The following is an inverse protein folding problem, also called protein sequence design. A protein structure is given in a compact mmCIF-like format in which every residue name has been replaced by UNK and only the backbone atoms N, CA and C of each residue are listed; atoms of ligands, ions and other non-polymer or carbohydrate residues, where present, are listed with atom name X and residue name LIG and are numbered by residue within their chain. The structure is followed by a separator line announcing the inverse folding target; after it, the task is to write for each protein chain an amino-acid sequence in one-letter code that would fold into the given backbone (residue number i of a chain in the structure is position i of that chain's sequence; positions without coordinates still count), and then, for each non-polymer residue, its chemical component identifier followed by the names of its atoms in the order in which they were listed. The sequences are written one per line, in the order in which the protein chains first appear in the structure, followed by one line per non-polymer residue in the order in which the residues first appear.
data_IF_726433575332
#
_entry.id   IF_726433575332
#
_cell.length_a   1.000
_cell.length_b   1.000
_cell.length_c   1.000
_cell.angle_alpha   90.00
_cell.angle_beta   90.00
_cell.angle_gamma   90.00
#
_symmetry.space_group_name_H-M   'P 1'
#
loop_
_entity.id
_entity.type
_entity.pdbx_description
1 polymer ?
#
# COMPACT_ATOMS: atom_id res chain seq x y z
N UNK A 1 26.34 9.52 -3.31
CA UNK A 1 25.29 10.61 -2.83
C UNK A 1 24.27 10.07 -2.79
N UNK A 2 23.28 10.71 -2.09
CA UNK A 2 21.81 10.31 -1.73
C UNK A 2 21.16 11.26 -3.35
N UNK A 3 20.39 10.36 -3.79
CA UNK A 3 19.24 11.14 -4.80
C UNK A 3 18.17 11.41 -4.38
N UNK A 4 17.16 12.29 -4.90
CA UNK A 4 16.17 12.72 -4.54
C UNK A 4 15.08 11.77 -5.02
N UNK A 5 13.66 11.64 -4.38
CA UNK A 5 12.70 10.47 -4.87
C UNK A 5 12.40 10.50 -6.12
N UNK A 6 12.24 11.70 -6.87
CA UNK A 6 11.45 11.98 -8.75
C UNK A 6 13.12 11.22 -9.33
N UNK A 7 14.89 11.98 -8.97
CA UNK A 7 15.63 10.89 -9.56
C UNK A 7 15.79 9.21 -9.25
N UNK A 8 15.64 8.90 -8.08
CA UNK A 8 15.45 7.41 -7.89
C UNK A 8 14.18 6.74 -9.02
N UNK A 9 13.00 7.47 -8.84
CA UNK A 9 12.00 6.88 -9.30
C UNK A 9 12.66 6.69 -11.06
N UNK A 10 13.22 7.49 -12.11
CA UNK A 10 13.60 7.90 -12.86
C UNK A 10 14.43 6.60 -13.49
N UNK A 11 15.91 6.86 -12.68
CA UNK A 11 17.08 6.43 -12.60
C UNK A 11 17.17 5.17 -12.27
N UNK A 12 16.29 4.57 -11.86
CA UNK A 12 16.22 3.17 -10.55
C UNK A 12 16.97 2.96 -9.38
N UNK A 13 17.97 2.28 -9.68
CA UNK A 13 19.01 1.65 -8.31
C UNK A 13 20.36 2.49 -9.39
N UNK A 14 20.16 3.08 -10.39
CA UNK A 14 21.59 3.27 -11.36
C UNK A 14 22.81 2.10 -11.39
N UNK A 15 22.39 1.07 -10.57
CA UNK A 15 23.71 0.10 -10.69
C UNK A 15 23.61 -0.51 -12.12
N UNK A 16 23.52 -0.23 -13.24
CA UNK A 16 23.69 -0.39 -14.54
C UNK A 16 24.20 -1.42 -14.90
N UNK A 17 24.02 -2.68 -15.06
CA UNK A 17 24.84 -4.05 -15.11
C UNK A 17 24.31 -4.51 -16.61
N UNK A 18 23.83 -3.47 -17.90
CA UNK A 18 23.80 -4.25 -18.98
C UNK A 18 24.83 -4.28 -19.48
N UNK A 19 24.86 -5.37 -20.36
CA UNK A 19 26.48 -5.09 -20.67
C UNK A 19 26.92 -4.10 -22.37
N UNK A 20 25.34 -3.94 -22.91
CA UNK A 20 25.25 -3.38 -23.91
C UNK A 20 24.80 -1.69 -23.83
N UNK A 21 24.60 -1.63 -22.56
CA UNK A 21 24.29 -0.10 -22.00
C UNK A 21 22.70 0.25 -22.48
N UNK A 22 21.52 -0.53 -21.95
CA UNK A 22 20.50 -0.39 -22.25
C UNK A 22 19.81 1.13 -21.62
N UNK A 23 19.36 1.95 -21.80
CA UNK A 23 18.43 2.51 -21.51
C UNK A 23 17.40 2.37 -20.22
N UNK A 24 16.88 1.61 -20.68
CA UNK A 24 15.97 0.67 -20.20
C UNK A 24 16.23 -0.57 -19.33
N UNK A 25 15.78 -1.26 -18.23
CA UNK A 25 16.03 -2.58 -18.03
C UNK A 25 15.59 -3.44 -18.96
N UNK A 26 16.83 -4.13 -19.64
CA UNK A 26 15.89 -5.45 -20.46
C UNK A 26 15.52 -6.30 -19.51
N UNK A 27 14.36 -6.92 -20.07
CA UNK A 27 13.27 -8.40 -19.66
C UNK A 27 14.55 -9.67 -19.89
N UNK A 28 14.74 -9.72 -18.45
CA UNK A 28 15.27 -11.18 -18.51
C UNK A 28 14.66 -12.34 -18.13
N UNK A 29 13.69 -13.05 -19.28
CA UNK A 29 12.61 -13.61 -19.33
C UNK A 29 12.96 -15.30 -19.31
N UNK A 30 13.58 -15.67 -18.21
CA UNK A 30 14.38 -17.34 -18.28
C UNK A 30 13.82 -18.00 -16.83
N UNK A 31 14.37 -18.99 -17.01
CA UNK A 31 14.00 -19.66 -15.35
C UNK A 31 15.25 -20.22 -15.15
N UNK A 32 16.45 -20.23 -15.81
CA UNK A 32 17.67 -21.09 -15.33
C UNK A 32 18.80 -20.20 -15.98
N UNK A 33 20.32 -20.06 -15.32
CA UNK A 33 21.42 -19.70 -16.01
C UNK A 33 22.61 -20.57 -15.90
N UNK A 34 23.14 -20.44 -17.05
CA UNK A 34 24.43 -20.97 -17.14
C UNK A 34 25.48 -21.05 -16.67
N UNK A 35 26.35 -21.96 -15.09
CA UNK A 35 27.42 -21.82 -14.75
C UNK A 35 28.92 -21.55 -15.36
N UNK A 36 29.71 -20.96 -15.41
CA UNK A 36 30.77 -20.90 -16.02
C UNK A 36 32.10 -21.74 -15.66
N UNK A 37 31.57 -22.32 -14.60
CA UNK A 37 32.24 -23.74 -13.88
C UNK A 37 31.46 -24.34 -12.63
N UNK A 38 32.47 -25.62 -12.29
CA UNK A 38 31.57 -26.09 -11.12
C UNK A 38 32.37 -25.37 -9.68
N UNK A 39 31.47 -24.35 -8.88
CA UNK A 39 31.83 -23.87 -7.84
C UNK A 39 32.07 -21.73 -8.22
N UNK A 40 31.62 -21.59 -9.99
CA UNK A 40 31.30 -21.00 -10.26
C UNK A 40 30.21 -20.15 -10.34
N UNK A 41 29.84 -18.80 -10.48
CA UNK A 41 28.35 -18.57 -10.90
C UNK A 41 28.47 -17.11 -11.24
N UNK A 42 27.57 -16.72 -12.19
CA UNK A 42 27.58 -15.03 -12.49
C UNK A 42 26.80 -14.20 -11.89
N UNK A 43 26.14 -14.51 -10.34
CA UNK A 43 25.58 -14.22 -9.46
C UNK A 43 23.70 -14.44 -9.67
N UNK A 44 23.72 -15.41 -10.20
CA UNK A 44 22.43 -16.31 -10.90
C UNK A 44 22.41 -17.63 -11.36
N UNK A 45 21.78 -18.21 -10.77
CA UNK A 45 21.13 -19.74 -10.95
C UNK A 45 19.99 -20.13 -10.91
N UNK A 46 18.67 -19.36 -10.75
CA UNK A 46 17.40 -19.39 -10.48
C UNK A 46 16.39 -18.27 -10.56
N UNK A 47 15.51 -18.45 -11.77
CA UNK A 47 14.86 -17.01 -11.02
C UNK A 47 13.97 -17.21 -10.20
N UNK A 48 13.51 -18.12 -9.45
CA UNK A 48 12.70 -17.94 -8.25
C UNK A 48 13.49 -17.64 -7.38
N UNK A 49 15.04 -17.45 -7.14
CA UNK A 49 15.67 -17.57 -6.33
C UNK A 49 16.31 -15.76 -6.37
N UNK A 50 16.34 -15.25 -7.71
CA UNK A 50 16.99 -13.74 -8.49
C UNK A 50 17.32 -13.93 -9.99
N UNK A 51 16.44 -12.76 -10.24
CA UNK A 51 16.46 -12.62 -11.46
C UNK A 51 16.93 -10.85 -11.93
N UNK A 52 18.00 -10.53 -12.89
CA UNK A 52 18.27 -9.19 -12.43
C UNK A 52 17.36 -8.27 -12.66
N UNK A 53 16.11 -7.99 -13.82
CA UNK A 53 15.19 -7.60 -13.87
C UNK A 53 14.01 -7.36 -12.73
N UNK A 54 13.59 -8.56 -11.98
CA UNK A 54 13.40 -8.48 -10.64
C UNK A 54 14.11 -7.70 -9.78
N UNK A 55 15.46 -8.09 -9.57
CA UNK A 55 16.65 -7.56 -8.33
C UNK A 55 16.46 -5.53 -9.10
N UNK A 56 16.68 -5.24 -10.03
CA UNK A 56 16.43 -3.79 -10.06
C UNK A 56 15.12 -3.25 -9.68
N UNK A 57 13.91 -3.67 -9.62
CA UNK A 57 12.71 -3.11 -8.85
C UNK A 57 12.67 -3.32 -7.49
N UNK A 58 13.22 -4.46 -7.27
CA UNK A 58 13.38 -4.63 -5.67
C UNK A 58 14.48 -3.37 -5.06
N UNK A 59 15.40 -3.22 -5.45
CA UNK A 59 16.40 -2.07 -5.28
C UNK A 59 15.94 -0.41 -5.19
N UNK A 60 15.07 -0.46 -6.72
CA UNK A 60 14.34 0.85 -6.85
C UNK A 60 13.45 1.00 -6.01
N UNK A 61 12.48 0.40 -5.01
CA UNK A 61 11.47 0.27 -4.19
C UNK A 61 12.18 0.77 -2.73
N UNK A 62 13.46 -0.47 -2.56
CA UNK A 62 14.31 -0.46 -1.20
C UNK A 62 14.70 1.13 -0.87
N UNK A 63 15.51 1.63 -2.06
CA UNK A 63 15.80 3.37 -2.14
C UNK A 63 14.74 4.01 -2.12
N UNK A 64 13.41 3.95 -2.46
CA UNK A 64 12.28 4.58 -2.61
C UNK A 64 12.32 4.96 -1.01
N UNK A 65 12.11 3.66 -0.46
CA UNK A 65 11.10 3.16 1.61
C UNK A 65 12.63 4.10 2.09
N UNK A 66 13.82 4.13 1.45
CA UNK A 66 14.86 4.32 2.03
C UNK A 66 15.22 3.22 3.26
N UNK A 67 15.25 2.38 2.91
CA UNK A 67 15.36 0.41 3.16
C UNK A 67 16.72 0.41 2.55
N UNK A 68 17.31 -0.82 3.16
CA UNK A 68 18.39 -1.83 2.83
C UNK A 68 18.57 -2.55 1.10
N UNK A 69 16.89 -3.55 1.72
CA UNK A 69 16.54 -3.99 1.07
C UNK A 69 15.09 -4.44 0.38
N UNK A 70 14.54 -4.78 -0.03
CA UNK A 70 13.42 -5.23 -0.60
C UNK A 70 13.20 -6.36 -1.31
N UNK A 71 12.00 -7.12 -1.34
CA UNK A 71 11.71 -8.12 -1.89
C UNK A 71 10.31 -8.22 -2.60
N UNK A 72 10.18 -8.27 -4.37
CA UNK A 72 9.19 -8.58 -4.70
C UNK A 72 8.15 -9.86 -4.98
N UNK A 73 7.14 -9.56 -4.53
CA UNK A 73 6.26 -10.74 -4.55
C UNK A 73 4.87 -10.56 -6.01
N UNK A 74 4.21 -11.82 -6.11
CA UNK A 74 3.39 -11.70 -7.48
C UNK A 74 1.85 -10.56 -7.32
N UNK A 75 1.86 -10.93 -6.20
CA UNK A 75 0.69 -9.89 -5.26
C UNK A 75 0.88 -9.24 -4.06
N UNK A 76 0.40 -8.49 -3.26
CA UNK A 76 0.29 -7.62 -2.34
C UNK A 76 -0.50 -8.93 -1.00
N UNK A 77 -1.23 -9.43 -1.25
CA UNK A 77 -1.43 -10.26 -0.68
C UNK A 77 -0.42 -11.76 -0.34
N UNK A 78 0.67 -11.74 -1.27
CA UNK A 78 1.79 -12.29 -1.39
C UNK A 78 2.47 -12.20 -0.54
N UNK A 79 2.75 -10.84 -0.56
CA UNK A 79 4.06 -10.40 0.19
C UNK A 79 3.16 -10.71 1.91
N UNK A 80 2.17 -10.15 2.23
CA UNK A 80 1.57 -9.96 3.53
C UNK A 80 1.55 -11.75 3.88
N UNK A 81 1.48 -12.52 3.25
CA UNK A 81 1.53 -14.24 3.92
C UNK A 81 2.41 -14.73 3.75
N UNK A 82 3.84 -13.78 2.86
CA UNK A 82 4.97 -14.66 3.53
C UNK A 82 5.93 -13.63 4.84
N UNK A 83 5.54 -12.69 4.66
CA UNK A 83 5.43 -11.99 6.31
C UNK A 83 4.46 -12.74 7.09
N UNK A 84 3.87 -13.48 7.49
CA UNK A 84 2.93 -14.22 8.32
C UNK A 84 4.39 -15.28 8.53
N UNK A 85 4.95 -15.66 7.57
CA UNK A 85 5.79 -17.11 8.19
C UNK A 85 6.68 -16.56 9.32
N UNK A 86 7.14 -15.41 9.35
CA UNK A 86 7.69 -14.90 10.35
C UNK A 86 7.42 -15.02 11.87
N UNK A 87 6.39 -15.36 12.31
CA UNK A 87 5.50 -15.60 13.43
C UNK A 87 5.10 -17.52 13.59
N UNK A 88 4.85 -17.30 14.83
CA UNK A 88 5.06 -18.35 15.29
C UNK A 88 3.66 -19.03 16.05
N UNK A 89 3.23 -20.48 15.91
CA UNK A 89 1.82 -20.92 17.03
C UNK A 89 1.45 -20.33 18.59
N UNK A 90 1.12 -19.61 18.89
CA UNK A 90 0.85 -18.79 20.04
C UNK A 90 1.81 -17.30 20.18
N UNK A 91 2.00 -16.91 18.74
CA UNK A 91 2.30 -14.88 18.35
C UNK A 91 0.87 -14.23 18.45
N UNK A 92 1.05 -13.50 18.88
CA UNK A 92 -0.50 -12.43 19.19
C UNK A 92 0.34 -11.06 18.17
N UNK A 93 -0.28 -10.14 17.30
CA UNK A 93 -0.45 -9.45 16.67
C UNK A 93 -1.40 -8.38 16.64
N UNK A 94 -1.45 -7.21 17.08
CA UNK A 94 -2.36 -6.06 17.07
C UNK A 94 -1.95 -5.17 15.82
N UNK A 95 -3.40 -4.98 15.34
CA UNK A 95 -3.48 -4.13 13.62
C UNK A 95 -4.62 -3.19 13.70
N UNK A 96 -4.81 -2.41 12.60
CA UNK A 96 -5.44 -1.64 12.42
C UNK A 96 -7.30 -2.03 12.55
N UNK A 97 -8.04 -1.47 12.93
CA UNK A 97 -9.58 -2.07 12.69
C UNK A 97 -9.83 -1.71 11.19
N UNK A 98 -9.70 -0.69 10.65
CA UNK A 98 -9.84 -0.10 9.31
C UNK A 98 -8.66 -0.43 8.20
N UNK A 99 -8.91 -1.60 7.78
CA UNK A 99 -7.97 -1.89 6.66
C UNK A 99 -8.75 -2.84 5.62
N UNK A 100 -7.75 -3.43 4.81
CA UNK A 100 -8.10 -4.13 3.57
C UNK A 100 -8.75 -5.52 3.82
N UNK A 101 -9.67 -5.68 3.19
CA UNK A 101 -10.12 -6.77 3.82
C UNK A 101 -9.76 -8.29 3.21
N UNK A 102 -9.43 -8.23 2.82
CA UNK A 102 -7.72 -9.65 2.36
C UNK A 102 -7.22 -9.92 3.70
N UNK A 103 -6.50 -8.91 3.79
CA UNK A 103 -5.56 -8.78 5.27
C UNK A 103 -6.44 -9.56 6.47
N UNK A 104 -7.64 -9.05 6.76
CA UNK A 104 -8.42 -9.58 7.68
C UNK A 104 -8.73 -11.07 7.44
N UNK A 105 -9.35 -11.32 5.83
CA UNK A 105 -9.19 -12.74 6.02
C UNK A 105 -8.55 -13.67 5.49
N UNK A 106 -7.25 -13.32 5.34
CA UNK A 106 -6.09 -13.86 5.77
C UNK A 106 -5.64 -14.52 7.27
N UNK A 107 -5.62 -13.34 7.97
CA UNK A 107 -5.59 -13.49 9.42
C UNK A 107 -6.55 -14.64 9.92
N UNK A 108 -8.41 -14.57 9.38
CA UNK A 108 -9.28 -14.86 9.99
C UNK A 108 -9.11 -16.56 9.70
N UNK A 109 -8.63 -16.82 8.84
CA UNK A 109 -8.67 -18.44 8.25
C UNK A 109 -7.52 -18.55 8.25
N UNK A 110 -6.18 -18.26 7.55
CA UNK A 110 -5.10 -18.90 7.67
C UNK A 110 -3.88 -18.88 8.47
N UNK A 111 -3.71 -17.29 8.87
CA UNK A 111 -2.88 -17.11 10.53
C UNK A 111 -3.77 -18.30 11.42
N UNK A 112 -4.71 -17.64 11.87
CA UNK A 112 -5.50 -18.67 12.89
C UNK A 112 -5.30 -19.95 12.80
N UNK A 113 -5.80 -20.75 11.97
CA UNK A 113 -5.32 -22.12 11.46
C UNK A 113 -3.87 -22.30 12.23
N UNK A 114 -3.06 -21.29 11.94
CA UNK A 114 -1.75 -21.80 11.99
C UNK A 114 -1.29 -21.47 13.56
N UNK A 115 -2.34 -20.93 14.35
CA UNK A 115 -2.35 -20.39 15.73
C UNK A 115 -1.53 -18.93 16.19
N UNK A 116 -2.09 -18.05 15.36
CA UNK A 116 -1.66 -16.86 15.22
C UNK A 116 -2.77 -15.85 15.82
N UNK A 117 -2.89 -15.38 16.72
CA UNK A 117 -4.35 -14.27 17.07
C UNK A 117 -3.51 -12.68 16.61
N UNK A 118 -4.77 -12.20 16.07
CA UNK A 118 -4.81 -10.96 15.65
C UNK A 118 -5.64 -9.89 16.50
N UNK A 119 -5.39 -9.12 17.23
CA UNK A 119 -6.72 -7.83 17.75
C UNK A 119 -6.25 -6.49 16.83
N UNK A 120 -7.93 -6.41 16.18
CA UNK A 120 -7.64 -5.38 15.27
C UNK A 120 -8.20 -4.03 16.67
N UNK A 121 -7.77 -2.87 16.15
CA UNK A 121 -8.00 -1.51 17.29
C UNK A 121 -7.47 -0.61 16.63
N UNK A 122 -8.30 0.27 16.93
CA UNK A 122 -8.51 1.93 16.57
C UNK A 122 -6.94 2.67 16.65
N UNK A 123 -6.16 1.99 16.05
CA UNK A 123 -4.57 2.63 15.98
C UNK A 123 -4.43 4.11 15.72
N UNK A 124 -5.63 4.91 15.18
CA UNK A 124 -5.38 6.08 15.13
C UNK A 124 -4.96 6.78 16.74
N UNK A 125 -5.59 6.27 17.54
CA UNK A 125 -5.09 6.63 18.92
C UNK A 125 -3.91 5.43 20.01
N UNK A 126 -2.60 5.76 20.03
CA UNK A 126 -1.53 4.87 20.56
C UNK A 126 -2.21 4.17 22.04
N UNK A 127 -2.99 5.14 22.52
CA UNK A 127 -3.07 4.40 23.88
C UNK A 127 -4.30 3.19 24.04
N UNK A 128 -4.74 3.49 22.70
CA UNK A 128 -5.71 2.19 22.27
C UNK A 128 -4.83 0.47 22.05
N UNK A 129 -4.05 0.94 21.27
CA UNK A 129 -2.63 0.14 21.01
C UNK A 129 -1.84 -0.14 22.05
N UNK A 130 -1.65 0.94 23.38
CA UNK A 130 -0.91 0.22 24.33
C UNK A 130 -1.88 -0.82 25.05
N UNK A 131 -3.00 -0.24 25.17
CA UNK A 131 -4.00 -1.46 26.32
C UNK A 131 -4.21 -3.20 25.30
N UNK A 132 -3.66 -2.58 24.18
CA UNK A 132 -3.77 -4.03 23.55
C UNK A 132 -2.99 -4.83 23.32
N UNK A 133 -1.33 -4.63 23.85
CA UNK A 133 -0.29 -5.44 24.17
C UNK A 133 -0.29 -6.28 25.08
N UNK A 134 0.05 -7.36 24.93
CA UNK A 134 0.41 -8.79 25.69
C UNK A 134 1.43 -9.71 26.08
N UNK A 135 1.78 -10.34 26.36
CA UNK A 135 3.54 -10.47 26.72
C UNK A 135 3.57 -11.84 24.94
N UNK A 136 2.32 -12.41 24.56
CA UNK A 136 2.65 -12.61 23.55
C UNK A 136 2.91 -12.06 21.99
N UNK A 137 2.42 -10.57 22.32
CA UNK A 137 2.84 -9.62 20.85
C UNK A 137 3.76 -9.67 20.74
N UNK A 138 4.01 -9.75 19.41
CA UNK A 138 5.21 -9.94 18.38
C UNK A 138 5.63 -8.53 17.48
N UNK A 139 4.18 -8.58 16.74
CA UNK A 139 4.49 -7.03 16.17
C UNK A 139 2.78 -6.19 16.56
N UNK A 140 3.34 -5.28 15.97
CA UNK A 140 2.18 -4.15 15.59
C UNK A 140 2.07 -4.16 13.87
N UNK A 141 0.51 -3.52 13.66
CA UNK A 141 0.26 -4.16 12.28
C UNK A 141 -0.46 -3.15 11.36
N UNK A 142 0.16 -1.47 10.85
CA UNK A 142 -0.69 -0.45 10.32
C UNK A 142 -0.80 -0.34 9.05
N UNK A 143 -2.02 -0.28 8.93
CA UNK A 143 -2.35 0.55 7.36
C UNK A 143 -2.39 1.85 7.64
N UNK A 144 -1.93 3.03 7.43
CA UNK A 144 -2.29 4.70 7.27
C UNK A 144 -1.49 5.21 6.58
N UNK A 145 -2.92 5.88 5.76
CA UNK A 145 -4.05 5.89 5.82
C UNK A 145 -4.83 4.78 5.62
N UNK A 146 -5.77 4.78 7.36
CA UNK A 146 -6.46 3.67 6.77
C UNK A 146 -7.02 3.46 5.65
N UNK A 147 -8.00 2.24 4.81
CA UNK A 147 -8.84 2.17 4.39
C UNK A 147 -10.30 1.19 4.91
N UNK A 148 -11.60 2.15 4.60
CA UNK A 148 -11.56 3.26 3.93
C UNK A 148 -11.92 4.82 4.19
N UNK A 149 -12.08 4.82 5.74
CA UNK A 149 -12.36 5.65 6.67
C UNK A 149 -11.11 6.29 6.46
N UNK A 150 -9.68 6.75 6.33
CA UNK A 150 -8.60 7.40 6.23
C UNK A 150 -8.16 8.03 7.60
N UNK A 151 -8.30 7.19 8.43
CA UNK A 151 -7.65 7.69 10.10
C UNK A 151 -5.76 7.37 10.00
N UNK A 152 -5.39 8.03 10.70
CA UNK A 152 -3.76 7.92 10.55
C UNK A 152 -3.42 8.38 11.94
N UNK A 153 -2.52 7.17 11.78
CA UNK A 153 -1.45 6.34 12.75
C UNK A 153 -0.23 7.38 13.09
N UNK A 154 -0.34 7.74 13.92
CA UNK A 154 1.30 8.31 14.60
C UNK A 154 2.61 7.08 14.25
N UNK A 155 3.26 6.82 13.28
CA UNK A 155 4.17 5.94 13.06
C UNK A 155 5.23 5.96 14.17
N UNK A 156 5.52 6.91 14.57
CA UNK A 156 6.61 7.49 15.04
C UNK A 156 6.64 6.65 16.67
N UNK A 157 5.32 7.14 17.17
CA UNK A 157 4.86 7.43 18.92
C UNK A 157 4.82 5.29 18.72
N UNK A 158 3.82 5.03 17.69
CA UNK A 158 3.88 3.55 18.12
C UNK A 158 5.07 2.76 17.73
N UNK A 159 6.14 3.01 16.81
CA UNK A 159 7.58 2.78 16.46
C UNK A 159 8.06 2.47 18.17
N UNK A 160 8.08 3.59 19.13
CA UNK A 160 9.03 3.64 20.12
C UNK A 160 7.90 2.74 21.15
N UNK A 161 6.66 2.51 21.21
CA UNK A 161 5.79 1.78 21.68
C UNK A 161 5.78 0.29 21.67
N UNK A 162 6.13 0.10 20.23
CA UNK A 162 6.44 -1.31 20.02
C UNK A 162 7.50 -1.84 20.22
N UNK A 163 8.32 -1.03 20.03
CA UNK A 163 10.04 -1.48 20.67
C UNK A 163 10.54 -1.08 21.58
N UNK A 164 9.40 -0.94 22.85
CA UNK A 164 9.47 -0.59 24.18
C UNK A 164 9.19 -2.06 24.81
N UNK A 165 8.18 -3.03 23.63
CA UNK A 165 7.66 -4.15 24.11
C UNK A 165 8.30 -5.12 23.80
N UNK A 166 9.63 -5.29 22.79
CA UNK A 166 10.41 -6.42 21.94
C UNK A 166 9.33 -6.65 20.42
N UNK A 167 8.21 -5.71 20.26
CA UNK A 167 7.60 -5.89 19.09
C UNK A 167 8.47 -5.22 17.86
N UNK A 168 8.00 -5.87 16.74
CA UNK A 168 8.46 -5.10 15.68
C UNK A 168 6.95 -3.84 14.78
N UNK A 169 7.31 -3.37 14.55
CA UNK A 169 6.42 -2.80 13.67
C UNK A 169 6.35 -2.66 12.26
N UNK A 170 5.15 -2.98 11.41
CA UNK A 170 4.76 -3.55 10.68
C UNK A 170 3.90 -2.33 9.49
N UNK A 171 4.49 -1.61 8.47
CA UNK A 171 3.34 -0.32 7.99
C UNK A 171 2.99 -0.98 6.42
N UNK A 172 1.86 -1.20 6.15
CA UNK A 172 0.74 -1.04 5.27
C UNK A 172 1.38 0.37 4.58
N UNK A 173 2.02 0.98 3.53
CA UNK A 173 2.64 1.98 2.83
C UNK A 173 1.53 2.37 1.47
N UNK A 174 0.82 1.51 1.69
CA UNK A 174 0.45 1.32 -0.15
C UNK A 174 -0.55 2.96 -0.45
N UNK A 175 -1.16 3.62 0.27
CA UNK A 175 -1.75 4.65 -0.09
C UNK A 175 -0.87 5.94 -0.22
N UNK A 176 -0.04 6.18 0.43
CA UNK A 176 0.54 7.14 0.24
C UNK A 176 1.60 6.76 -0.62
N UNK A 177 2.15 5.78 -1.06
CA UNK A 177 3.47 5.21 -1.74
C UNK A 177 4.56 5.72 -1.08
N UNK A 178 6.14 5.32 -1.52
CA UNK A 178 7.00 6.07 -0.84
C UNK A 178 7.56 7.23 -1.26
N UNK A 179 6.61 8.19 -1.82
CA UNK A 179 6.45 9.30 -2.18
C UNK A 179 6.21 10.33 -1.76
N UNK A 180 5.18 9.84 -0.95
CA UNK A 180 4.23 11.07 0.14
C UNK A 180 4.86 10.30 1.64
N UNK A 181 4.86 9.12 1.67
CA UNK A 181 5.61 8.96 3.21
C UNK A 181 6.59 7.69 3.39
N UNK A 182 7.68 7.76 4.06
CA UNK A 182 8.61 6.69 4.40
C UNK A 182 8.65 6.11 5.96
N UNK A 183 7.92 5.19 6.06
CA UNK A 183 7.70 4.61 7.49
C UNK A 183 8.82 4.20 8.12
N UNK A 184 9.44 3.78 7.19
CA UNK A 184 11.24 3.19 7.52
C UNK A 184 11.88 3.88 8.47
N UNK A 185 11.79 5.29 7.63
CA UNK A 185 12.32 7.05 8.64
C UNK A 185 11.33 7.19 9.79
N UNK A 186 10.42 6.61 10.33
CA UNK A 186 9.86 7.04 11.43
C UNK A 186 9.57 6.14 12.43
N UNK A 187 10.88 4.72 12.02
CA UNK A 187 10.98 3.39 13.10
C UNK A 187 10.14 2.37 12.68
N UNK A 188 9.39 2.44 11.63
CA UNK A 188 9.22 1.14 11.26
C UNK A 188 10.23 -0.10 10.93
N UNK A 189 9.70 -1.18 10.92
CA UNK A 189 10.99 -2.14 10.71
C UNK A 189 10.46 -2.98 9.39
N UNK A 190 9.07 -2.90 9.24
CA UNK A 190 8.83 -3.67 8.15
C UNK A 190 7.59 -2.56 7.42
N UNK A 191 7.87 -2.51 6.02
CA UNK A 191 7.28 -1.33 5.01
C UNK A 191 6.60 -2.82 3.96
N UNK A 192 5.33 -2.87 4.01
CA UNK A 192 4.37 -3.56 2.75
C UNK A 192 3.58 -2.58 2.02
N UNK A 193 3.51 -3.38 0.89
CA UNK A 193 2.97 -2.31 -0.40
C UNK A 193 2.35 -3.37 -1.66
N UNK A 194 1.19 -3.33 -1.64
CA UNK A 194 0.25 -2.92 -2.67
C UNK A 194 1.20 -2.50 -3.95
N UNK A 195 2.18 -2.92 -4.38
CA UNK A 195 2.72 -2.97 -5.90
C UNK A 195 1.46 -2.63 -6.74
N UNK A 196 0.87 -3.03 -7.26
CA UNK A 196 -0.29 -3.39 -7.82
C UNK A 196 -1.11 -1.70 -8.30
N UNK A 197 -0.68 -0.87 -6.79
CA UNK A 197 -1.24 0.13 -6.65
C UNK A 197 -0.68 1.67 -7.01
N UNK A 198 -0.28 2.61 -6.20
CA UNK A 198 0.84 3.72 -7.07
C UNK A 198 1.83 3.16 -7.60
N UNK A 199 2.46 2.34 -6.93
CA UNK A 199 3.86 1.64 -7.34
C UNK A 199 3.69 1.83 -9.20
N UNK A 200 2.89 0.88 -9.20
CA UNK A 200 2.72 0.93 -10.91
C UNK A 200 1.80 1.72 -11.38
N UNK A 201 0.31 2.49 -10.68
CA UNK A 201 -0.23 3.39 -11.26
C UNK A 201 -0.67 2.79 -12.90
N UNK A 202 -1.20 1.58 -13.30
CA UNK A 202 -1.81 1.65 -14.55
C UNK A 202 -2.71 0.09 -14.45
N UNK A 203 -3.04 -0.05 -13.75
CA UNK A 203 -4.29 -1.36 -13.68
C UNK A 203 -4.28 -2.41 -14.31
N UNK A 204 -2.44 -2.65 -14.60
CA UNK A 204 -2.13 -3.52 -16.16
C UNK A 204 -1.50 -4.80 -15.33
N UNK A 205 -0.74 -4.38 -13.84
CA UNK A 205 -0.03 -5.95 -13.23
C UNK A 205 -0.61 -5.58 -12.14
N UNK A 206 -0.15 -7.04 -11.34
CA UNK A 206 -0.13 -7.22 -9.41
C UNK A 206 1.30 -7.48 -9.18
N UNK A 207 1.23 -7.05 -8.27
CA UNK A 207 2.59 -6.99 -7.23
C UNK A 207 2.24 -6.64 -5.87
N UNK A 208 3.36 -7.30 -5.04
CA UNK A 208 3.47 -6.93 -3.80
C UNK A 208 4.97 -6.63 -3.11
N UNK A 209 5.27 -5.92 -2.29
CA UNK A 209 6.59 -5.43 -1.65
C UNK A 209 6.66 -5.74 -0.06
N UNK A 210 7.65 -6.44 0.31
CA UNK A 210 8.60 -6.11 1.82
C UNK A 210 9.18 -5.34 1.73
N UNK A 211 9.55 -4.54 2.16
CA UNK A 211 10.80 -3.41 1.98
C UNK A 211 11.69 -3.32 3.61
N UNK A 212 12.81 -3.65 4.31
CA UNK A 212 13.19 -3.70 5.18
C UNK A 212 15.02 -2.98 5.51
N UNK A 213 15.21 -2.44 6.75
CA UNK A 213 16.53 -1.75 7.09
C UNK A 213 17.44 -2.79 7.87
N UNK A 214 16.95 -4.04 8.45
CA UNK A 214 17.78 -4.88 9.38
C UNK A 214 18.23 -5.86 8.72
N UNK A 215 19.24 -6.56 8.35
CA UNK A 215 19.73 -7.55 7.67
C UNK A 215 19.20 -8.77 7.87
N UNK A 216 19.05 -9.49 9.18
CA UNK A 216 18.65 -10.29 9.62
C UNK A 216 17.22 -10.91 9.79
N UNK A 217 16.53 -9.72 9.38
CA UNK A 217 14.89 -9.91 9.11
C UNK A 217 14.94 -10.57 7.82
N UNK A 218 15.96 -9.29 6.86
CA UNK A 218 15.57 -9.47 5.49
C UNK A 218 16.12 -10.79 5.11
N UNK A 219 17.16 -11.29 5.59
CA UNK A 219 17.65 -12.62 5.24
C UNK A 219 16.70 -13.99 5.86
N UNK A 220 15.58 -13.53 6.76
CA UNK A 220 14.98 -14.49 7.38
C UNK A 220 13.97 -14.06 6.58
N UNK A 221 13.04 -13.25 6.30
CA UNK A 221 12.14 -13.10 4.95
C UNK A 221 12.93 -13.19 3.49
N UNK A 222 13.87 -13.44 2.94
CA UNK A 222 14.06 -13.96 2.04
C UNK A 222 14.61 -15.08 1.54
N UNK A 223 14.56 -15.99 2.83
CA UNK A 223 14.14 -17.23 3.26
C UNK A 223 13.23 -18.06 3.32
N UNK A 224 11.77 -17.45 3.29
CA UNK A 224 10.27 -17.27 3.37
C UNK A 224 9.91 -17.49 2.14
N UNK A 225 10.27 -16.37 1.47
CA UNK A 225 10.14 -15.76 0.07
C UNK A 225 10.78 -17.10 -1.22
N UNK A 226 12.19 -17.56 -0.94
CA UNK A 226 12.59 -18.66 -1.78
C UNK A 226 12.02 -19.87 -1.57
N UNK A 227 11.20 -19.96 -0.80
CA UNK A 227 10.78 -21.15 0.15
C UNK A 227 9.68 -21.37 -0.66
N UNK A 228 8.90 -20.56 -0.52
CA UNK A 228 7.33 -20.23 -0.51
C UNK A 228 6.87 -20.23 -2.72
N UNK A 229 8.55 -19.41 -2.71
CA UNK A 229 8.24 -19.23 -4.64
C UNK A 229 7.09 -18.42 -5.54
N UNK A 230 6.56 -16.97 -4.16
CA UNK A 230 5.89 -16.22 -5.08
C UNK A 230 5.89 -14.84 -5.49
N UNK A 231 7.04 -15.35 -5.82
CA UNK A 231 8.12 -14.24 -6.40
C UNK A 231 7.31 -13.28 -7.67
N UNK A 232 7.85 -12.56 -8.25
CA UNK A 232 7.03 -11.43 -9.39
C UNK A 232 7.93 -12.07 -10.50
N UNK A 233 7.64 -11.75 -11.52
CA UNK A 233 7.78 -12.09 -12.69
C UNK A 233 8.20 -11.16 -12.95
N UNK A 234 9.22 -11.54 -14.44
CA UNK A 234 10.58 -10.87 -15.01
C UNK A 234 9.65 -9.49 -15.96
N UNK A 235 8.72 -9.82 -16.45
CA UNK A 235 7.53 -9.14 -17.14
C UNK A 235 6.72 -7.73 -16.40
N UNK A 236 6.12 -8.78 -15.10
CA UNK A 236 5.66 -7.77 -14.49
C UNK A 236 6.85 -6.73 -13.31
N UNK A 237 7.96 -7.16 -13.35
CA UNK A 237 8.86 -6.28 -12.62
C UNK A 237 9.54 -5.57 -13.84
N UNK A 238 8.94 -6.09 -15.49
CA UNK A 238 9.63 -4.70 -15.65
C UNK A 238 8.34 -3.63 -16.59
N UNK A 239 7.09 -4.14 -16.13
CA UNK A 239 6.17 -2.81 -16.16
C UNK A 239 6.30 -1.97 -14.77
N UNK A 240 6.10 -2.61 -13.87
CA UNK A 240 6.32 -1.99 -12.77
C UNK A 240 7.46 -0.83 -12.10
N UNK A 241 8.90 -1.08 -13.14
CA UNK A 241 10.33 -0.17 -13.36
C UNK A 241 9.05 0.89 -14.73
N UNK A 242 8.72 0.33 -15.51
CA UNK A 242 8.13 1.31 -16.07
C UNK A 242 7.09 2.33 -15.39
N UNK A 243 6.29 1.74 -14.76
CA UNK A 243 5.45 2.75 -13.76
C UNK A 243 6.08 3.45 -12.99
N UNK A 244 6.84 3.29 -12.11
CA UNK A 244 7.77 3.85 -11.19
C UNK A 244 8.38 4.61 -11.48
N UNK A 245 8.91 5.05 -13.04
CA UNK A 245 9.56 6.15 -13.84
C UNK A 245 8.73 7.79 -13.32
N UNK A 246 7.57 7.16 -13.30
CA UNK A 246 6.80 8.45 -13.85
C UNK A 246 5.73 8.42 -12.15
N UNK A 247 6.30 7.80 -11.08
CA UNK A 247 5.31 7.69 -10.03
C UNK A 247 5.13 9.22 -9.40
N UNK A 248 6.29 10.14 -9.13
CA UNK A 248 6.34 11.50 -8.62
C UNK A 248 5.68 12.16 -9.35
N UNK A 249 5.40 11.97 -10.48
CA UNK A 249 4.33 13.13 -11.31
C UNK A 249 2.85 12.86 -11.12
N UNK A 250 2.86 11.68 -11.41
CA UNK A 250 1.57 10.93 -11.01
C UNK A 250 0.61 11.41 -9.72
N UNK A 251 1.44 11.34 -8.34
CA UNK A 251 1.19 11.40 -7.01
C UNK A 251 1.29 12.51 -6.75
N UNK A 252 1.72 13.77 -7.88
CA UNK A 252 1.48 15.34 -7.40
C UNK A 252 0.20 15.40 -8.37
N UNK A 253 -0.18 14.84 -9.46
CA UNK A 253 -1.49 14.85 -10.06
C UNK A 253 -2.62 14.73 -9.52
N UNK A 254 -2.36 13.54 -8.86
CA UNK A 254 -3.54 12.58 -8.13
C UNK A 254 -3.63 13.12 -6.76
N UNK A 255 -3.01 13.74 -6.04
CA UNK A 255 -3.21 14.75 -4.94
C UNK A 255 -3.69 16.41 -5.29
N UNK A 256 -3.20 16.84 -6.60
CA UNK A 256 -3.91 17.76 -7.24
C UNK A 256 -5.28 18.46 -7.38
N UNK A 257 -5.58 17.15 -8.12
CA UNK A 257 -7.27 16.59 -8.24
C UNK A 257 -8.32 16.00 -7.46
N UNK A 258 -7.30 15.26 -6.02
CA UNK A 258 -8.19 14.51 -4.87
C UNK A 258 -8.24 15.69 -4.42
N UNK A 259 -7.63 16.98 -3.89
CA UNK A 259 -7.83 18.13 -3.48
C UNK A 259 -8.87 19.22 -3.75
N UNK A 260 -9.03 19.29 -4.78
CA UNK A 260 -9.92 19.96 -5.70
C UNK A 260 -11.36 19.65 -5.70
N UNK A 261 -11.46 17.74 -5.73
CA UNK A 261 -12.45 17.40 -5.21
C UNK A 261 -13.53 17.31 -3.98
N UNK A 262 -12.18 16.76 -2.96
CA UNK A 262 -12.38 16.66 -1.65
C UNK A 262 -13.36 18.42 -1.41
N UNK A 263 -12.42 19.39 -2.00
CA UNK A 263 -13.66 20.47 -1.67
C UNK A 263 -14.56 20.82 -2.29
N UNK A 264 -14.69 20.48 -3.47
CA UNK A 264 -15.88 20.18 -4.03
C UNK A 264 -17.06 20.11 -3.52
N UNK A 265 -16.69 18.51 -2.50
CA UNK A 265 -17.38 17.27 -2.07
C UNK A 265 -18.12 18.34 -0.80
N UNK A 266 -17.19 19.05 -0.07
CA UNK A 266 -17.24 19.95 1.36
C UNK A 266 -18.55 20.60 1.18
N UNK A 267 -19.04 21.00 -0.34
CA UNK A 267 -19.87 22.14 -0.44
C UNK A 267 -21.42 21.45 -1.14
N UNK A 268 -20.85 20.02 -1.07
CA UNK A 268 -22.62 19.54 -1.48
C UNK A 268 -23.49 19.58 -0.28
N UNK A 269 -24.38 19.74 -0.28
CA UNK A 269 -25.59 18.97 0.25
C UNK A 269 -25.82 18.21 0.69
N UNK A 270 -25.74 17.09 -0.04
CA UNK A 270 -26.01 15.40 -0.25
C UNK A 270 -24.71 14.88 0.25
N UNK A 271 -23.92 15.29 0.69
CA UNK A 271 -22.54 14.90 1.67
C UNK A 271 -22.75 15.12 2.74
N UNK A 272 -22.96 14.28 3.81
CA UNK A 272 -22.75 14.34 5.69
C UNK A 272 -21.44 14.59 5.73
N UNK A 273 -20.38 13.93 5.07
CA UNK A 273 -18.62 14.03 5.72
C UNK A 273 -17.67 14.36 4.51
N UNK A 274 -16.87 14.50 4.25
CA UNK A 274 -15.22 14.14 3.30
C UNK A 274 -14.00 13.60 4.21
N UNK A 275 -13.82 12.20 3.90
CA UNK A 275 -12.73 11.69 4.65
C UNK A 275 -11.80 12.02 3.46
N UNK A 276 -10.37 12.88 4.02
CA UNK A 276 -9.31 13.18 2.94
C UNK A 276 -8.58 13.80 3.90
N UNK A 277 -7.35 13.19 3.70
CA UNK A 277 -6.30 13.77 4.64
C UNK A 277 -5.23 15.00 4.57
N UNK A 278 -5.79 15.43 3.23
CA UNK A 278 -5.73 17.03 2.58
C UNK A 278 -6.20 17.95 3.32
N UNK A 279 -7.25 17.55 3.91
CA UNK A 279 -7.68 18.89 4.45
C UNK A 279 -7.67 19.66 5.46
N UNK A 280 -7.80 20.72 5.20
CA UNK A 280 -7.17 21.70 6.13
C UNK A 280 -8.19 21.27 8.14
N UNK A 281 -9.26 21.34 7.69
CA UNK A 281 -10.37 21.19 8.54
C UNK A 281 -9.85 19.43 9.83
N UNK A 282 -8.88 18.67 9.42
CA UNK A 282 -8.81 17.75 9.77
C UNK A 282 -8.28 18.17 11.65
N UNK A 283 -9.06 17.49 12.78
CA UNK A 283 -8.15 17.44 13.61
C UNK A 283 -6.77 16.67 14.06
N UNK A 284 -6.41 15.88 13.04
CA UNK A 284 -4.85 15.41 13.20
C UNK A 284 -3.97 15.89 11.99
N UNK A 285 -4.41 17.02 11.62
CA UNK A 285 -3.92 17.86 10.15
C UNK A 285 -1.99 17.90 10.60
N UNK A 286 -2.10 18.43 12.17
CA UNK A 286 -0.42 18.42 12.01
C UNK A 286 0.19 17.13 11.94
N UNK A 287 -0.08 16.11 12.91
CA UNK A 287 0.26 15.04 12.82
C UNK A 287 0.67 14.13 11.24
N UNK A 288 -0.27 14.48 9.98
CA UNK A 288 -0.30 14.31 8.71
C UNK A 288 1.19 15.31 7.88
N UNK A 289 1.14 16.26 8.21
CA UNK A 289 2.02 17.51 7.90
C UNK A 289 3.41 17.31 8.47
N UNK A 290 3.74 16.18 9.86
CA UNK A 290 4.87 16.06 10.23
C UNK A 290 5.10 14.77 9.77
N UNK A 291 4.23 13.44 9.52
CA UNK A 291 4.70 12.47 8.82
C UNK A 291 4.68 12.61 7.59
N UNK A 292 3.68 13.10 6.57
CA UNK A 292 3.90 12.99 5.40
C UNK A 292 4.30 13.85 4.57
N UNK A 293 4.97 14.02 3.76
CA UNK A 293 5.47 15.01 2.35
C UNK A 293 4.00 15.15 1.37
N UNK A 294 2.73 14.96 1.16
CA UNK A 294 1.84 14.94 0.89
C UNK A 294 0.34 14.29 1.05
N UNK A 295 -0.72 14.12 0.59
CA UNK A 295 -1.56 13.43 0.80
C UNK A 295 -2.41 12.29 -0.06
N UNK A 296 -2.05 12.10 -0.80
CA UNK A 296 -2.05 11.08 -2.15
C UNK A 296 -3.84 11.30 -2.59
N UNK A 297 -4.23 10.04 -3.62
CA UNK A 297 -5.54 10.61 -4.31
C UNK A 297 -6.71 9.95 -3.57
N UNK A 298 -6.66 9.03 -2.41
CA UNK A 298 -7.74 8.72 -1.90
C UNK A 298 -8.31 9.58 -1.54
N UNK A 299 -9.72 9.59 -1.77
CA UNK A 299 -10.97 10.10 -1.18
C UNK A 299 -12.22 8.88 -0.61
N UNK A 300 -12.69 9.19 0.71
CA UNK A 300 -13.90 8.84 0.84
C UNK A 300 -15.01 9.76 1.24
N UNK A 301 -16.23 9.35 1.09
CA UNK A 301 -17.46 10.21 1.40
C UNK A 301 -18.70 9.82 2.14
N UNK A 302 -19.08 10.04 2.51
CA UNK A 302 -20.09 9.78 3.07
C UNK A 302 -21.67 10.59 2.64
N UNK A 303 -22.70 9.77 2.19
CA UNK A 303 -23.79 10.57 1.54
C UNK A 303 -24.98 10.90 2.80
N UNK A 304 -26.07 11.41 2.28
CA UNK A 304 -27.21 11.75 3.22
C UNK A 304 -27.86 10.22 3.29
N UNK A 305 -27.88 10.15 2.07
CA UNK A 305 -28.62 8.81 1.72
C UNK A 305 -28.75 7.57 0.87
N UNK A 306 -28.60 6.40 1.32
CA UNK A 306 -27.86 5.63 0.62
C UNK A 306 -28.24 5.01 -0.79
N UNK A 307 -29.74 5.64 -1.34
CA UNK A 307 -30.39 5.74 -2.72
C UNK A 307 -29.54 6.63 -3.52
N UNK A 308 -28.61 7.88 -2.90
CA UNK A 308 -27.75 8.99 -3.59
C UNK A 308 -26.55 7.97 -3.93
N UNK A 309 -26.01 7.42 -2.99
CA UNK A 309 -25.15 6.70 -2.94
C UNK A 309 -25.15 5.98 -4.32
N UNK A 310 -26.21 4.98 -4.40
CA UNK A 310 -26.69 3.72 -5.61
C UNK A 310 -26.50 4.82 -6.42
N UNK A 311 -27.76 5.85 -6.27
CA UNK A 311 -27.31 6.94 -8.13
C UNK A 311 -26.07 7.22 -8.54
N UNK A 312 -25.40 8.00 -7.53
CA UNK A 312 -24.08 8.75 -8.23
C UNK A 312 -23.03 7.75 -8.65
N UNK A 313 -23.05 6.02 -7.89
CA UNK A 313 -22.82 5.34 -8.27
C UNK A 313 -22.29 4.86 -9.77
N UNK A 314 -24.15 4.43 -9.99
CA UNK A 314 -24.43 4.14 -11.16
C UNK A 314 -24.63 5.55 -12.58
N UNK A 315 -24.91 6.52 -11.92
CA UNK A 315 -24.98 7.65 -13.09
C UNK A 315 -22.87 8.14 -13.44
N UNK A 316 -22.28 7.97 -12.57
CA UNK A 316 -20.77 8.66 -13.21
C UNK A 316 -20.67 7.77 -14.71
N UNK A 317 -19.72 8.39 -15.78
CA UNK A 317 -19.30 7.94 -17.07
C UNK A 317 -17.89 7.96 -17.34
N UNK A 318 -17.31 9.03 -16.36
CA UNK A 318 -15.80 8.81 -16.98
C UNK A 318 -15.17 8.13 -16.00
N UNK A 319 -15.63 8.29 -14.36
CA UNK A 319 -15.36 7.56 -13.40
C UNK A 319 -16.05 6.13 -13.62
N UNK A 320 -15.03 5.41 -13.75
CA UNK A 320 -15.26 4.08 -13.80
C UNK A 320 -16.05 3.57 -12.34
N UNK A 321 -16.60 2.38 -11.84
CA UNK A 321 -17.55 1.66 -10.95
C UNK A 321 -17.01 0.23 -10.85
N UNK A 322 -15.64 0.49 -10.36
CA UNK A 322 -14.67 -1.02 -9.87
C UNK A 322 -14.02 -1.02 -9.10
N UNK A 323 -13.80 -1.92 -8.38
CA UNK A 323 -13.00 -1.97 -7.49
C UNK A 323 -10.94 -1.78 -7.88
N UNK A 324 -10.26 -1.77 -6.73
CA UNK A 324 -8.83 -1.51 -7.19
C UNK A 324 -8.57 -0.09 -6.50
N UNK A 325 -6.85 0.84 -6.76
CA UNK A 325 -7.30 2.32 -6.57
C UNK A 325 -5.80 2.27 -6.91
N UNK A 326 -5.47 3.71 -7.36
CA UNK A 326 -3.66 4.10 -7.17
C UNK A 326 -3.84 4.30 -9.15
N UNK A 327 -4.40 3.80 -9.29
CA UNK A 327 -4.47 3.92 -11.49
C UNK A 327 -4.67 5.49 -11.90
N UNK A 328 -4.01 5.57 -12.93
CA UNK A 328 -4.05 7.09 -13.62
C UNK A 328 -5.26 7.42 -14.11
N UNK A 329 -6.74 6.47 -13.84
CA UNK A 329 -8.18 6.25 -14.43
C UNK A 329 -8.53 6.32 -13.13
N UNK A 330 -9.48 7.33 -12.78
CA UNK A 330 -10.35 7.40 -11.76
C UNK A 330 -11.45 6.56 -11.48
N UNK A 331 -11.40 5.69 -9.96
CA UNK A 331 -12.21 4.60 -9.66
C UNK A 331 -13.40 4.80 -8.85
N UNK A 332 -14.45 4.66 -8.44
CA UNK A 332 -15.52 4.81 -7.85
C UNK A 332 -15.62 3.61 -6.92
N UNK A 333 -15.90 3.57 -5.78
CA UNK A 333 -15.99 2.01 -5.24
C UNK A 333 -17.18 2.12 -3.82
N UNK A 334 -17.95 0.91 -4.26
CA UNK A 334 -18.57 0.88 -3.01
C UNK A 334 -18.24 -0.15 -1.84
N UNK A 335 -17.50 0.21 -0.94
CA UNK A 335 -16.85 -0.55 -0.27
C UNK A 335 -18.08 -1.90 0.63
N UNK A 336 -19.13 -1.30 1.23
CA UNK A 336 -19.93 -2.12 1.87
C UNK A 336 -20.14 -3.61 1.27
N UNK A 337 -20.07 -3.48 -0.17
CA UNK A 337 -19.95 -4.67 -0.48
C UNK A 337 -19.36 -5.34 -1.86
N UNK A 338 -17.87 -4.87 -1.41
CA UNK A 338 -17.00 -4.35 -2.44
C UNK A 338 -16.01 -5.29 -1.83
N UNK A 339 -15.12 -4.09 -1.10
CA UNK A 339 -13.56 -4.05 -0.59
C UNK A 339 -13.88 -4.79 1.11
N UNK A 340 -14.91 -4.47 1.79
CA UNK A 340 -15.22 -4.81 2.97
C UNK A 340 -16.55 -5.56 3.40
N UNK A 341 -16.78 -6.63 2.17
CA UNK A 341 -17.92 -7.29 1.82
C UNK A 341 -18.06 -8.71 2.82
N UNK A 342 -17.06 -8.94 2.97
CA UNK A 342 -15.88 -10.12 4.08
C UNK A 342 -16.03 -9.92 5.11
N UNK A 343 -16.39 -8.17 6.00
CA UNK A 343 -15.96 -8.19 6.62
C UNK A 343 -17.62 -7.98 7.79
N UNK A 344 -17.64 -8.54 9.20
CA UNK A 344 -18.60 -8.69 9.96
C UNK A 344 -19.67 -7.16 10.18
N UNK A 345 -21.09 -7.11 9.75
CA UNK A 345 -21.71 -6.57 9.35
C UNK A 345 -21.75 -5.58 10.62
N UNK A 346 -21.65 -6.14 11.90
CA UNK A 346 -21.67 -5.39 13.20
C UNK A 346 -20.08 -4.47 13.81
N UNK A 347 -18.61 -5.08 12.71
CA UNK A 347 -17.60 -4.53 12.52
C UNK A 347 -17.75 -3.00 11.66
N UNK A 348 -18.11 -3.56 10.62
CA UNK A 348 -18.50 -3.10 9.25
C UNK A 348 -19.28 -1.40 9.51
N UNK A 349 -20.52 -1.16 10.50
CA UNK A 349 -21.36 -0.46 10.66
C UNK A 349 -20.67 0.22 12.24
N UNK A 350 -20.00 -0.53 13.07
CA UNK A 350 -19.14 0.38 14.02
C UNK A 350 -17.71 1.32 13.32
N UNK A 351 -17.30 1.41 11.73
CA UNK A 351 -16.21 1.81 11.62
C UNK A 351 -16.87 2.48 10.57
N UNK A 352 -18.54 2.57 10.91
CA UNK A 352 -19.02 3.73 9.56
C UNK A 352 -18.88 3.40 7.91
N UNK A 353 -18.51 1.87 7.97
CA UNK A 353 -18.62 1.63 5.99
C UNK A 353 -19.69 0.97 6.32
N UNK A 354 -20.86 2.00 5.89
CA UNK A 354 -22.43 1.41 5.66
C UNK A 354 -22.71 1.70 4.43
N UNK A 355 -23.88 1.62 3.72
CA UNK A 355 -24.56 2.50 2.58
C UNK A 355 -24.59 3.00 2.36
N UNK A 356 -23.61 4.08 2.54
CA UNK A 356 -23.95 5.76 2.35
C UNK A 356 -22.44 6.01 2.17
N UNK A 357 -21.30 5.08 2.09
CA UNK A 357 -20.21 5.79 2.07
C UNK A 357 -19.84 5.00 0.65
N UNK A 358 -19.03 6.00 -0.15
CA UNK A 358 -18.30 6.08 -1.03
C UNK A 358 -16.82 6.34 -1.13
N UNK A 359 -16.18 5.37 -1.65
CA UNK A 359 -14.88 5.29 -1.56
C UNK A 359 -14.41 5.92 -2.91
N UNK A 360 -13.24 7.16 -3.53
CA UNK A 360 -12.90 7.42 -4.84
C UNK A 360 -11.63 6.90 -4.75
N UNK A 361 -11.01 6.63 -5.65
CA UNK A 361 -9.26 6.68 -5.93
C UNK A 361 -9.54 7.86 -7.18
N UNK A 362 -9.08 9.13 -7.25
CA UNK A 362 -8.89 10.06 -7.63
C UNK A 362 -7.65 9.68 -8.91
N UNK A 363 -8.19 9.80 -10.24
CA UNK A 363 -7.01 9.42 -11.13
C UNK A 363 -6.09 10.95 -11.84
N UNK A 364 -5.76 10.70 -13.00
CA UNK A 364 -4.59 12.03 -13.33
C UNK A 364 -5.47 12.59 -14.78
N UNK A 365 -6.96 12.54 -14.79
CA UNK A 365 -7.92 13.04 -15.92
C UNK A 365 -7.76 14.48 -15.99
N UNK A 366 -7.95 15.39 -16.45
CA UNK A 366 -8.23 16.92 -16.37
C UNK A 366 -9.35 17.27 -15.14
N UNK A 367 -9.59 17.90 -14.56
CA UNK A 367 -9.84 17.77 -13.10
C UNK A 367 -11.82 18.63 -13.48
N UNK A 368 -11.67 19.35 -14.90
CA UNK A 368 -12.57 19.63 -15.31
C UNK A 368 -13.62 19.04 -15.86
N UNK A 369 -13.12 17.92 -16.30
CA UNK A 369 -13.84 16.78 -16.60
C UNK A 369 -14.40 15.88 -15.44
N UNK A 370 -13.33 15.97 -14.58
CA UNK A 370 -13.68 14.70 -13.37
C UNK A 370 -15.24 15.53 -12.67
N UNK A 371 -14.99 16.80 -12.33
CA UNK A 371 -16.33 17.41 -11.71
C UNK A 371 -17.34 17.92 -12.09
N UNK A 372 -17.52 17.75 -13.52
CA UNK A 372 -18.16 17.58 -14.53
C UNK A 372 -18.84 16.62 -14.67
N UNK A 373 -18.18 15.36 -14.54
CA UNK A 373 -19.15 13.93 -14.47
C UNK A 373 -19.47 13.81 -12.92
N UNK A 374 -18.90 14.35 -11.53
CA UNK A 374 -19.52 14.13 -10.49
C UNK A 374 -20.82 14.92 -10.37
N UNK A 375 -21.04 15.95 -10.77
CA UNK A 375 -22.18 17.00 -11.24
C UNK A 375 -23.07 16.65 -12.05
N UNK A 376 -22.72 16.09 -12.88
CA UNK A 376 -24.15 14.99 -13.44
C UNK A 376 -24.37 13.44 -12.74
N UNK A 377 -23.80 12.92 -12.19
CA UNK A 377 -23.93 12.56 -10.92
C UNK A 377 -24.81 12.51 -10.05
N UNK A 378 -24.82 13.82 -9.70
CA UNK A 378 -25.21 14.06 -8.46
C UNK A 378 -26.45 14.94 -8.34
N UNK A 379 -27.00 15.21 -9.91
CA UNK A 379 -27.81 15.90 -10.84
C UNK A 379 -29.01 14.93 -10.30
#
# INVERSE_FOLDING_TARGET
MAFAAETICVQGSNERRDPFGAISMPIYQNAAYAHPGLGQSTGYDYSRCGNPTRDEVQKTVALLEQGTEALAFSTGMAAITALMEIFSPGDHLIATDDLYGGTLRLWNTISHKNGISVDCVDTSNVETVKAAIRPETKAIYLETPSNPMMKVADIQAIAELAHAHDCILIVDNTFLSPYFQKPLTLGADIVVHSGTKYLEGHNDTLSGFLVVRDDALYQQLNNIYKTTGACLSAFDSWLLLRGIKTLAVRMEQHQKNALAIAHWLEQRPEVEKVYYIGLDSRPDKALIDRQCSGYGGMISFRLNSPEKAVKILESVKLIRFAESLGGVESLLTYPMKQTHADVPVEVREALGVDEKLLRMSVGIENIDDLLADLEQAFA
#
